data_IF_202809287102
#
_entry.id   IF_202809287102
#
_cell.length_a   1.000
_cell.length_b   1.000
_cell.length_c   1.000
_cell.angle_alpha   90.00
_cell.angle_beta   90.00
_cell.angle_gamma   90.00
#
_symmetry.space_group_name_H-M   'P 1'
#
loop_
_entity.id
_entity.type
_entity.pdbx_description
1 polymer ?
#
# COMPACT_ATOMS: atom_id res chain seq x y z
N UNK A 1 -25.60 -5.98 23.31
CA UNK A 1 -24.98 -6.69 22.18
C UNK A 1 -23.92 -5.79 21.56
N UNK A 2 -22.92 -6.38 20.65
CA UNK A 2 -22.84 -5.91 19.69
C UNK A 2 -24.02 -5.07 18.36
N UNK A 3 -23.32 -3.85 17.82
CA UNK A 3 -23.89 -2.89 17.36
C UNK A 3 -24.35 -4.25 15.70
N UNK A 4 -23.36 -4.93 15.09
CA UNK A 4 -23.27 -5.53 14.02
C UNK A 4 -23.27 -7.17 14.74
N UNK A 5 -24.25 -8.06 13.94
CA UNK A 5 -24.02 -9.13 14.27
C UNK A 5 -23.05 -10.03 13.60
N UNK A 6 -22.83 -11.56 13.56
CA UNK A 6 -21.94 -12.35 12.66
C UNK A 6 -21.85 -12.39 11.21
N UNK A 7 -23.09 -12.30 10.79
CA UNK A 7 -23.89 -12.64 9.51
C UNK A 7 -23.46 -11.30 8.71
N UNK A 8 -23.24 -10.29 9.25
CA UNK A 8 -23.24 -8.64 8.52
C UNK A 8 -21.73 -8.63 8.43
N UNK A 9 -20.96 -9.03 9.61
CA UNK A 9 -19.58 -8.99 9.95
C UNK A 9 -18.79 -10.05 8.89
N UNK A 10 -19.16 -11.33 8.62
CA UNK A 10 -19.02 -11.83 7.41
C UNK A 10 -19.17 -11.76 6.49
N UNK A 11 -20.29 -11.02 5.45
CA UNK A 11 -20.40 -10.39 4.90
C UNK A 11 -19.40 -8.75 4.75
N UNK A 12 -19.18 -8.57 5.52
CA UNK A 12 -18.02 -6.96 4.98
C UNK A 12 -16.98 -7.34 5.13
N UNK A 13 -16.28 -8.84 5.42
CA UNK A 13 -15.17 -9.09 5.29
C UNK A 13 -14.77 -9.71 3.77
N UNK A 14 -15.70 -9.79 3.00
CA UNK A 14 -15.72 -10.58 1.43
C UNK A 14 -14.81 -9.11 0.60
N UNK A 15 -14.15 -9.75 0.01
CA UNK A 15 -13.25 -8.58 -0.70
C UNK A 15 -14.08 -8.31 -2.33
N UNK A 16 -13.57 -7.27 -3.23
CA UNK A 16 -14.66 -6.90 -4.05
C UNK A 16 -15.49 -8.56 -5.31
N UNK A 17 -16.10 -8.24 -6.29
CA UNK A 17 -16.62 -8.79 -6.95
C UNK A 17 -16.25 -9.38 -8.17
N UNK A 18 -16.41 -10.79 -8.86
CA UNK A 18 -15.61 -11.04 -10.07
C UNK A 18 -16.03 -10.42 -10.73
N UNK A 19 -17.00 -9.64 -11.21
CA UNK A 19 -17.37 -8.59 -12.52
C UNK A 19 -16.26 -7.23 -12.26
N UNK A 20 -15.72 -7.01 -11.27
CA UNK A 20 -14.30 -5.87 -10.95
C UNK A 20 -13.42 -6.74 -11.34
N UNK A 21 -12.87 -8.13 -11.15
CA UNK A 21 -11.50 -8.61 -11.73
C UNK A 21 -11.04 -8.47 -12.93
N UNK A 22 -12.23 -8.48 -13.89
CA UNK A 22 -12.26 -8.28 -15.32
C UNK A 22 -11.65 -6.84 -15.54
N UNK A 23 -12.43 -6.22 -15.01
CA UNK A 23 -12.34 -4.74 -15.56
C UNK A 23 -10.89 -4.10 -14.99
N UNK A 24 -10.55 -4.83 -13.99
CA UNK A 24 -9.08 -4.76 -13.05
C UNK A 24 -8.10 -5.46 -14.10
N UNK A 25 -8.28 -6.57 -14.44
CA UNK A 25 -7.78 -6.86 -15.63
C UNK A 25 -7.53 -6.45 -16.91
N UNK A 26 -8.54 -5.56 -17.25
CA UNK A 26 -8.17 -5.01 -18.37
C UNK A 26 -7.71 -3.70 -18.37
N UNK A 27 -7.78 -3.03 -17.43
CA UNK A 27 -6.74 -2.05 -16.18
C UNK A 27 -5.36 -2.12 -16.82
N UNK A 28 -4.99 -3.32 -16.52
CA UNK A 28 -3.38 -3.26 -15.70
C UNK A 28 -3.05 -3.70 -17.96
N UNK A 29 -4.05 -4.54 -18.22
CA UNK A 29 -3.14 -4.70 -19.71
C UNK A 29 -3.13 -3.67 -20.82
N UNK A 30 -4.36 -2.77 -20.44
CA UNK A 30 -4.18 -1.28 -21.44
C UNK A 30 -3.30 -0.62 -21.23
N UNK A 31 -3.17 -0.43 -19.49
CA UNK A 31 -1.70 0.24 -18.91
C UNK A 31 -0.40 -0.26 -19.59
N UNK A 32 0.12 -1.79 -19.10
CA UNK A 32 0.79 -2.23 -20.05
C UNK A 32 1.43 -1.91 -21.26
N UNK A 33 -0.06 -1.85 -22.32
CA UNK A 33 0.36 -2.38 -23.61
C UNK A 33 0.78 -0.34 -24.29
N UNK A 34 0.06 0.22 -23.63
CA UNK A 34 0.41 1.54 -23.56
C UNK A 34 1.78 1.92 -23.59
N UNK A 35 2.08 1.27 -22.77
CA UNK A 35 3.84 1.40 -21.93
C UNK A 35 4.90 0.65 -23.10
N UNK A 36 4.46 -0.45 -23.51
CA UNK A 36 5.09 -1.57 -24.49
C UNK A 36 5.31 -0.95 -25.72
N UNK A 37 3.90 -0.58 -26.31
CA UNK A 37 3.81 0.54 -27.37
C UNK A 37 4.41 2.05 -27.72
N UNK A 38 5.32 2.39 -27.12
CA UNK A 38 5.36 3.99 -26.51
C UNK A 38 6.84 3.59 -27.38
N UNK A 39 7.26 4.79 -28.66
CA UNK A 39 8.64 4.78 -29.32
C UNK A 39 10.02 4.61 -28.44
N UNK A 40 9.65 5.36 -27.29
CA UNK A 40 10.96 5.41 -26.25
C UNK A 40 10.94 4.60 -25.32
N UNK A 41 9.84 4.05 -24.52
CA UNK A 41 9.61 3.05 -23.51
C UNK A 41 9.61 1.26 -23.91
N UNK A 42 9.57 1.49 -25.22
CA UNK A 42 9.03 0.12 -25.68
C UNK A 42 10.59 -0.85 -25.47
N UNK A 43 11.90 0.09 -25.78
CA UNK A 43 13.05 -0.53 -25.49
C UNK A 43 13.76 -0.39 -23.89
N UNK A 44 13.05 -0.03 -23.37
CA UNK A 44 13.51 0.06 -22.00
C UNK A 44 12.69 -1.30 -20.80
N UNK A 45 13.80 -1.39 -19.97
CA UNK A 45 14.17 -2.50 -19.17
C UNK A 45 12.39 -2.15 -18.09
N UNK A 46 11.47 -2.16 -18.11
CA UNK A 46 10.31 -1.76 -16.95
C UNK A 46 9.65 -3.13 -16.67
N UNK A 47 9.78 -3.23 -15.34
CA UNK A 47 9.19 -4.03 -14.46
C UNK A 47 7.85 -3.33 -14.26
N UNK A 48 6.26 -4.16 -13.79
CA UNK A 48 5.07 -3.46 -13.81
C UNK A 48 5.14 -3.86 -12.41
N UNK A 49 4.70 -3.34 -11.11
CA UNK A 49 4.22 -3.76 -10.14
C UNK A 49 2.97 -3.39 -9.55
N UNK A 50 1.71 -4.05 -9.23
CA UNK A 50 0.96 -4.14 -9.21
C UNK A 50 0.38 -3.85 -7.37
N UNK A 51 0.46 -2.64 -6.83
CA UNK A 51 0.74 -2.29 -5.29
C UNK A 51 -0.93 -2.07 -4.77
N UNK A 52 -1.27 -1.85 -3.71
CA UNK A 52 -2.32 -1.21 -3.11
C UNK A 52 -3.37 -1.90 -2.66
N UNK A 53 -4.94 -1.35 -2.47
CA UNK A 53 -5.66 -2.20 -1.65
C UNK A 53 -5.74 -4.06 -2.29
N UNK A 54 -5.67 -3.43 -3.93
CA UNK A 54 -6.37 -4.63 -4.67
C UNK A 54 -4.95 -5.48 -4.64
N UNK A 55 -3.79 -5.24 -4.73
CA UNK A 55 -2.33 -6.57 -4.65
C UNK A 55 -2.45 -7.29 -3.60
N UNK A 56 -3.23 -5.92 -2.40
CA UNK A 56 -2.95 -7.09 -1.19
C UNK A 56 -3.88 -7.56 -0.37
N UNK A 57 -5.06 -7.87 -1.47
CA UNK A 57 -6.49 -8.62 -1.40
C UNK A 57 -6.99 -7.80 -0.13
N UNK A 58 -7.42 -6.30 0.17
CA UNK A 58 -7.23 -5.49 1.23
C UNK A 58 -8.81 -4.43 0.70
N UNK A 59 -9.23 -4.38 -0.45
CA UNK A 59 -9.74 -3.94 -1.09
C UNK A 59 -11.56 -3.94 -0.36
N UNK A 60 -12.10 -2.97 -0.98
CA UNK A 60 -13.50 -3.08 -0.30
C UNK A 60 -14.34 -1.92 -1.70
N UNK A 61 -15.20 -2.31 -1.93
CA UNK A 61 -16.37 -2.28 -2.80
C UNK A 61 -15.82 -0.56 -3.24
N UNK A 62 -15.91 0.21 -2.31
CA UNK A 62 -15.63 1.57 -2.17
C UNK A 62 -14.11 2.35 -3.00
N UNK A 63 -13.33 1.10 -2.43
CA UNK A 63 -11.75 1.54 -2.72
C UNK A 63 -11.25 0.48 -4.46
N UNK A 64 -12.51 0.90 -5.53
CA UNK A 64 -11.66 -0.06 -6.67
C UNK A 64 -10.70 0.61 -7.54
N UNK A 65 -10.13 1.59 -7.02
CA UNK A 65 -8.74 1.65 -7.83
C UNK A 65 -7.41 1.12 -7.03
N UNK A 66 -6.88 0.67 -8.87
CA UNK A 66 -5.59 -0.02 -9.01
C UNK A 66 -4.72 1.16 -9.06
N UNK A 67 -3.02 0.37 -8.25
CA UNK A 67 -2.23 1.15 -8.48
C UNK A 67 -1.08 0.05 -9.27
N UNK A 68 -0.73 0.94 -10.50
CA UNK A 68 -0.07 0.35 -11.61
C UNK A 68 1.55 0.73 -11.66
N UNK A 69 2.53 0.40 -10.65
CA UNK A 69 4.07 1.35 -10.89
C UNK A 69 4.46 0.63 -11.82
N UNK A 70 5.08 1.36 -13.05
CA UNK A 70 5.75 1.13 -13.93
C UNK A 70 7.50 1.38 -13.40
N UNK A 71 7.98 0.09 -13.19
CA UNK A 71 9.38 0.30 -12.27
C UNK A 71 10.41 -0.27 -13.40
N UNK A 72 11.32 1.23 -14.47
CA UNK A 72 12.49 1.48 -14.40
C UNK A 72 13.78 0.48 -14.31
N UNK A 73 14.43 -0.50 -15.01
CA UNK A 73 15.38 -1.13 -14.29
C UNK A 73 16.68 -1.15 -15.01
N UNK A 74 16.81 -0.59 -16.23
CA UNK A 74 17.76 0.04 -16.79
C UNK A 74 18.85 0.94 -15.98
N UNK A 75 18.31 1.82 -14.71
CA UNK A 75 18.93 2.55 -14.20
C UNK A 75 18.43 2.52 -12.56
N UNK A 76 19.24 2.82 -11.62
CA UNK A 76 18.38 2.51 -10.46
C UNK A 76 19.05 3.71 -9.50
N UNK A 77 18.15 4.01 -8.37
CA UNK A 77 18.49 4.71 -7.24
C UNK A 77 19.44 3.37 -6.08
N UNK A 78 20.08 4.02 -5.30
CA UNK A 78 20.64 3.03 -4.30
C UNK A 78 20.69 4.21 -3.08
N UNK A 79 20.54 3.30 -1.51
CA UNK A 79 21.66 3.43 -0.54
C UNK A 79 22.68 2.61 -0.23
N UNK A 80 23.49 2.66 0.04
CA UNK A 80 24.99 2.47 0.30
C UNK A 80 24.89 2.20 1.79
N UNK A 81 25.73 1.32 2.29
CA UNK A 81 26.26 0.82 3.42
C UNK A 81 26.90 2.07 4.07
N UNK A 82 27.17 2.51 5.36
CA UNK A 82 28.10 3.42 5.42
C UNK A 82 29.66 3.33 4.89
N UNK A 83 29.92 4.09 4.51
CA UNK A 83 31.30 4.45 3.99
C UNK A 83 31.70 3.68 2.57
N UNK A 84 30.71 3.13 2.11
CA UNK A 84 30.67 2.57 0.40
C UNK A 84 29.95 3.61 -0.34
N UNK A 85 30.45 3.59 -1.30
CA UNK A 85 29.94 4.21 -2.68
C UNK A 85 29.91 3.08 -3.69
N UNK A 86 28.63 4.23 -4.91
CA UNK A 86 28.87 3.02 -6.01
C UNK A 86 29.74 1.77 -6.56
N UNK A 87 31.20 2.98 -6.78
CA UNK A 87 32.91 2.10 -7.28
C UNK A 87 32.69 0.72 -6.53
N UNK A 88 32.28 0.66 -5.25
CA UNK A 88 32.65 -0.31 -4.21
C UNK A 88 31.90 -1.72 -4.55
N UNK A 89 30.60 -1.25 -5.50
CA UNK A 89 29.74 -2.20 -6.16
C UNK A 89 30.13 -2.46 -7.41
N UNK A 90 31.21 -1.85 -8.03
CA UNK A 90 31.01 -2.01 -9.56
C UNK A 90 29.99 -1.16 -10.56
N UNK A 91 29.41 -0.35 -9.73
CA UNK A 91 28.68 0.77 -10.68
C UNK A 91 29.02 2.03 -11.58
N UNK A 92 28.41 2.34 -12.41
CA UNK A 92 28.72 3.69 -12.96
C UNK A 92 27.18 4.37 -12.86
N UNK A 93 27.05 5.58 -13.10
CA UNK A 93 26.51 6.54 -13.00
C UNK A 93 25.21 6.17 -14.46
N UNK A 94 24.02 6.40 -14.17
CA UNK A 94 22.82 6.01 -14.90
C UNK A 94 22.83 7.04 -15.88
N UNK A 95 22.37 6.90 -17.09
CA UNK A 95 21.74 7.87 -17.96
C UNK A 95 20.35 8.59 -17.82
N UNK A 96 19.44 7.75 -17.68
CA UNK A 96 18.02 8.14 -17.34
C UNK A 96 17.54 9.01 -16.49
N UNK A 97 16.67 10.15 -17.16
CA UNK A 97 15.98 11.19 -16.07
C UNK A 97 14.48 11.23 -15.63
N UNK A 98 14.47 10.51 -14.13
CA UNK A 98 12.81 10.53 -13.46
C UNK A 98 11.76 11.64 -14.17
N UNK A 99 12.02 12.71 -14.86
CA UNK A 99 11.31 13.84 -15.24
C UNK A 99 11.26 13.17 -16.69
N UNK A 100 11.86 13.08 -17.36
CA UNK A 100 11.89 12.44 -18.55
C UNK A 100 10.68 11.11 -18.73
N UNK A 101 11.38 10.00 -17.98
CA UNK A 101 10.98 8.88 -17.79
C UNK A 101 9.03 9.38 -17.04
N UNK A 102 8.93 9.91 -16.57
CA UNK A 102 7.67 10.66 -16.23
C UNK A 102 6.87 11.48 -17.54
N UNK A 103 7.65 11.90 -18.20
CA UNK A 103 6.70 12.56 -19.17
C UNK A 103 6.24 11.55 -20.04
N UNK A 104 7.41 10.58 -20.79
CA UNK A 104 7.07 9.32 -21.17
C UNK A 104 5.73 8.68 -20.97
N UNK A 105 5.74 8.36 -19.58
CA UNK A 105 4.64 7.60 -19.25
C UNK A 105 3.43 8.51 -19.28
N UNK A 106 3.43 9.42 -19.06
CA UNK A 106 1.94 10.49 -18.97
C UNK A 106 1.33 10.45 -20.80
N UNK A 107 2.96 10.59 -21.37
CA UNK A 107 2.61 10.52 -23.30
C UNK A 107 1.84 9.38 -23.53
N UNK A 108 2.34 8.16 -23.16
CA UNK A 108 1.66 6.64 -23.12
C UNK A 108 0.44 6.92 -23.10
N UNK A 109 -0.08 7.09 -21.56
CA UNK A 109 -1.42 7.49 -20.90
C UNK A 109 -2.05 8.26 -21.83
N UNK A 110 -1.94 8.90 -22.46
CA UNK A 110 -2.46 9.82 -22.97
C UNK A 110 -2.97 9.95 -24.14
N UNK A 111 -1.68 9.19 -24.96
CA UNK A 111 -1.78 8.28 -26.53
C UNK A 111 -3.32 7.06 -26.36
N UNK A 112 -2.92 6.62 -24.86
CA UNK A 112 -4.00 5.48 -24.89
C UNK A 112 -5.45 5.83 -23.98
N UNK A 113 -5.51 6.67 -23.37
CA UNK A 113 -6.95 6.70 -22.96
C UNK A 113 -7.51 8.36 -23.15
N UNK A 114 -6.37 9.15 -23.72
CA UNK A 114 -7.35 10.71 -24.18
C UNK A 114 -6.64 11.06 -22.98
N UNK A 115 -6.00 12.61 -23.56
CA UNK A 115 -5.90 13.61 -22.23
C UNK A 115 -7.18 14.07 -20.78
N UNK A 116 -8.58 13.82 -21.26
CA UNK A 116 -9.77 14.39 -20.89
C UNK A 116 -9.70 12.92 -19.87
N UNK A 117 -9.63 12.10 -19.77
CA UNK A 117 -9.32 10.61 -19.45
C UNK A 117 -8.42 10.49 -18.56
N UNK A 118 -7.62 11.62 -18.56
CA UNK A 118 -5.98 11.42 -17.38
C UNK A 118 -5.68 12.50 -16.52
N UNK A 119 -5.30 12.39 -15.55
CA UNK A 119 -5.19 13.55 -14.43
C UNK A 119 -3.63 13.13 -13.73
N UNK A 120 -2.57 13.75 -14.45
CA UNK A 120 -1.08 14.20 -13.75
C UNK A 120 -1.34 14.69 -11.77
N UNK A 121 -1.48 13.74 -11.39
CA UNK A 121 -1.10 14.09 -9.74
C UNK A 121 0.08 14.28 -9.52
N UNK A 122 0.37 14.82 -8.07
CA UNK A 122 1.52 15.03 -7.35
C UNK A 122 2.11 13.45 -7.41
N UNK A 123 1.65 12.35 -6.92
CA UNK A 123 2.70 10.88 -7.28
C UNK A 123 2.49 10.20 -8.69
N UNK A 124 1.47 10.05 -8.74
CA UNK A 124 0.56 8.96 -9.83
C UNK A 124 -0.13 9.98 -10.75
N UNK A 125 -0.13 9.16 -11.78
CA UNK A 125 -0.89 9.55 -12.88
C UNK A 125 -2.36 8.82 -12.87
N UNK A 126 -3.79 9.19 -12.82
CA UNK A 126 -4.76 9.25 -12.72
C UNK A 126 -5.51 8.85 -14.01
N UNK A 127 -6.09 7.67 -13.93
CA UNK A 127 -7.03 7.06 -15.25
C UNK A 127 -8.35 6.80 -14.61
N UNK A 128 -9.13 7.87 -15.44
CA UNK A 128 -10.56 7.55 -15.27
C UNK A 128 -11.41 6.20 -15.43
N UNK A 129 -12.14 5.94 -14.40
CA UNK A 129 -12.71 4.50 -14.51
C UNK A 129 -13.89 4.98 -15.75
N UNK A 130 -14.35 3.68 -16.55
CA UNK A 130 -15.30 3.57 -17.44
C UNK A 130 -16.23 2.36 -17.27
N UNK A 131 -17.20 2.23 -18.24
CA UNK A 131 -18.15 0.76 -18.53
C UNK A 131 -16.67 -0.50 -18.42
N UNK A 132 -15.94 -0.29 -18.70
CA UNK A 132 -14.77 -1.59 -19.25
C UNK A 132 -14.12 -1.88 -18.20
N UNK A 133 -13.56 -0.22 -17.64
CA UNK A 133 -12.23 -0.16 -16.57
C UNK A 133 -12.15 0.28 -15.38
N UNK A 134 -11.78 -0.20 -14.35
CA UNK A 134 -11.76 0.85 -13.02
C UNK A 134 -10.64 1.63 -13.00
N UNK A 135 -10.78 2.56 -12.19
CA UNK A 135 -9.82 3.71 -12.02
C UNK A 135 -8.59 3.28 -11.64
N UNK A 136 -7.48 3.58 -12.32
CA UNK A 136 -6.46 3.37 -12.11
C UNK A 136 -5.28 4.68 -11.85
N UNK A 137 -4.29 4.34 -10.60
CA UNK A 137 -2.72 4.90 -10.74
C UNK A 137 -2.05 4.42 -11.20
N UNK A 138 -1.29 5.34 -12.04
CA UNK A 138 0.22 4.71 -12.82
C UNK A 138 0.93 5.51 -11.88
N UNK A 139 1.98 4.74 -11.46
CA UNK A 139 3.34 5.39 -10.82
C UNK A 139 4.46 4.97 -11.21
N UNK A 140 5.22 6.42 -12.17
CA UNK A 140 6.41 6.60 -12.63
C UNK A 140 7.46 5.95 -11.28
N UNK A 141 8.52 4.80 -11.35
CA UNK A 141 9.27 4.54 -10.59
C UNK A 141 10.88 3.98 -11.16
N UNK A 142 11.72 4.36 -10.50
CA UNK A 142 12.73 3.71 -10.79
C UNK A 142 13.19 2.30 -9.72
N UNK A 143 13.85 1.57 -10.10
CA UNK A 143 14.58 0.28 -8.97
C UNK A 143 15.30 0.86 -7.68
N UNK A 144 14.89 1.08 -6.73
CA UNK A 144 15.66 1.43 -5.32
C UNK A 144 16.82 0.02 -5.47
N UNK A 145 17.99 0.28 -4.93
CA UNK A 145 18.66 -1.06 -4.24
C UNK A 145 18.82 -0.24 -3.22
N UNK A 146 18.61 -1.19 -1.75
CA UNK A 146 18.89 -0.75 -0.61
C UNK A 146 20.34 -1.82 0.12
N UNK A 147 21.53 -1.24 0.21
CA UNK A 147 22.25 -2.19 0.20
C UNK A 147 23.00 -1.66 1.76
N UNK A 148 21.99 -1.31 2.48
CA UNK A 148 22.20 -0.62 3.93
C UNK A 148 23.37 -1.70 4.85
N UNK A 149 22.70 -3.10 4.74
CA UNK A 149 23.03 -4.28 5.60
C UNK A 149 23.57 -4.91 5.14
N UNK A 150 24.31 -5.00 3.63
CA UNK A 150 25.11 -5.65 2.84
C UNK A 150 26.35 -5.46 3.15
N UNK A 151 27.28 -6.73 3.58
CA UNK A 151 28.80 -6.37 4.09
C UNK A 151 29.84 -6.36 3.02
N UNK A 152 29.37 -7.01 1.82
CA UNK A 152 31.08 -8.03 1.41
C UNK A 152 31.14 -7.18 -0.37
N UNK A 153 30.44 -5.86 -0.51
CA UNK A 153 30.19 -5.49 -2.04
C UNK A 153 29.82 -6.12 -2.89
N UNK A 154 28.54 -7.01 -2.15
CA UNK A 154 28.08 -7.53 -3.60
C UNK A 154 27.13 -7.07 -4.02
N UNK A 155 27.35 -6.87 -5.35
CA UNK A 155 26.34 -6.26 -6.31
C UNK A 155 24.31 -6.73 -6.14
N UNK A 156 24.59 -7.42 -6.30
CA UNK A 156 23.42 -8.68 -5.85
C UNK A 156 22.85 -8.94 -4.69
N UNK A 157 23.40 -8.26 -4.15
CA UNK A 157 22.93 -8.73 -2.39
C UNK A 157 22.13 -7.14 -1.95
N UNK A 158 20.94 -7.01 -2.48
CA UNK A 158 19.97 -5.61 -2.18
C UNK A 158 18.45 -6.18 -1.36
N UNK A 159 17.88 -5.00 -0.76
CA UNK A 159 17.00 -5.55 -0.90
C UNK A 159 16.08 -4.13 -2.04
N UNK A 160 15.59 -4.44 -2.58
CA UNK A 160 15.21 -4.78 -3.54
C UNK A 160 13.32 -3.52 -2.98
N UNK A 161 13.12 -2.20 -3.63
CA UNK A 161 11.90 -0.93 -3.68
C UNK A 161 12.18 -0.50 -4.78
N UNK A 162 11.58 0.73 -5.13
CA UNK A 162 10.95 1.70 -5.74
C UNK A 162 11.45 2.65 -5.06
N UNK A 163 11.78 3.90 -6.25
CA UNK A 163 11.60 4.86 -5.68
C UNK A 163 11.66 6.55 -7.10
N UNK A 164 11.00 7.09 -6.49
CA UNK A 164 10.24 8.30 -7.72
C UNK A 164 10.23 9.56 -6.21
N UNK A 165 9.82 10.53 -7.52
CA UNK A 165 9.60 11.77 -6.54
C UNK A 165 8.18 12.24 -7.14
N UNK A 166 7.91 13.11 -6.19
CA UNK A 166 6.48 13.74 -6.21
C UNK A 166 6.96 14.98 -6.81
N UNK A 167 5.48 16.07 -7.47
CA UNK A 167 5.71 17.08 -8.47
C UNK A 167 6.39 18.49 -7.86
N UNK A 168 6.48 17.71 -6.93
CA UNK A 168 7.22 19.24 -5.65
C UNK A 168 8.56 18.41 -5.54
N UNK A 169 9.18 17.40 -5.54
CA UNK A 169 10.48 17.30 -5.85
C UNK A 169 10.99 16.05 -4.30
N UNK A 170 9.54 16.33 -4.26
CA UNK A 170 9.84 15.17 -2.92
C UNK A 170 10.48 14.03 -3.03
N UNK A 171 11.29 13.38 -2.11
CA UNK A 171 11.53 11.88 -2.64
C UNK A 171 10.25 10.55 -1.62
N UNK A 172 10.15 9.84 -2.74
CA UNK A 172 9.45 8.64 -1.93
C UNK A 172 10.09 7.62 -2.48
N UNK A 173 10.85 6.83 -1.44
CA UNK A 173 10.69 5.19 -1.65
C UNK A 173 9.71 4.02 -0.52
N UNK A 174 9.76 3.41 -1.30
CA UNK A 174 8.75 2.05 -0.46
C UNK A 174 9.21 0.86 -0.47
N UNK A 175 8.50 -0.19 -0.75
CA UNK A 175 8.95 -1.58 -0.59
C UNK A 175 7.69 -2.59 -1.08
N UNK A 176 7.35 -2.50 -2.38
CA UNK A 176 5.76 -2.82 -2.53
C UNK A 176 5.83 -4.27 -2.60
N UNK A 177 6.87 -4.91 -3.26
CA UNK A 177 7.29 -6.61 -3.54
C UNK A 177 6.83 -7.15 -2.12
N UNK A 178 7.90 -6.28 -1.01
CA UNK A 178 8.22 -7.18 0.18
C UNK A 178 6.43 -7.09 1.40
N UNK A 179 6.28 -5.82 1.17
CA UNK A 179 5.01 -5.28 1.86
C UNK A 179 3.81 -6.79 1.26
N UNK A 180 3.86 -6.58 0.22
CA UNK A 180 3.02 -7.83 -0.53
C UNK A 180 3.29 -9.57 0.38
N UNK A 181 4.79 -9.63 0.15
CA UNK A 181 4.90 -10.60 0.59
C UNK A 181 4.59 -11.37 2.14
N UNK A 182 5.20 -10.00 2.83
CA UNK A 182 4.66 -9.80 4.57
C UNK A 182 3.38 -10.18 5.04
N UNK A 183 2.83 -9.90 4.20
CA UNK A 183 0.93 -9.06 4.01
C UNK A 183 0.55 -10.33 3.93
N UNK A 184 0.75 -11.60 2.62
CA UNK A 184 0.74 -12.96 2.71
C UNK A 184 0.79 -14.08 3.70
N UNK A 185 2.10 -13.69 4.11
CA UNK A 185 2.40 -14.47 4.89
C UNK A 185 1.91 -14.70 6.28
N UNK A 186 1.47 -13.30 7.00
CA UNK A 186 1.01 -12.84 7.89
C UNK A 186 -0.40 -13.40 7.67
N UNK A 187 -1.64 -13.40 6.30
CA UNK A 187 -2.59 -14.06 6.15
C UNK A 187 -2.40 -15.33 6.14
N UNK A 188 -1.33 -16.02 5.75
CA UNK A 188 -1.59 -17.14 5.85
C UNK A 188 -1.24 -17.84 7.41
N UNK A 189 -0.33 -16.94 8.39
CA UNK A 189 -0.18 -17.73 9.51
C UNK A 189 -1.16 -17.20 10.49
N UNK A 190 -2.05 -16.86 9.56
CA UNK A 190 -3.53 -15.80 10.88
C UNK A 190 -4.94 -17.27 10.16
N UNK A 191 -4.70 -17.77 9.37
CA UNK A 191 -6.25 -18.56 8.74
C UNK A 191 -7.01 -17.69 7.94
N UNK A 192 -6.48 -16.84 7.00
CA UNK A 192 -6.46 -15.52 6.16
C UNK A 192 -7.61 -14.64 7.01
N UNK A 193 -7.25 -14.52 8.81
CA UNK A 193 -8.31 -13.65 9.29
C UNK A 193 -7.44 -12.38 9.38
N UNK A 194 -6.33 -11.98 9.34
CA UNK A 194 -5.72 -10.79 9.00
C UNK A 194 -6.35 -9.84 7.89
N UNK A 195 -6.68 -10.55 6.42
CA UNK A 195 -6.49 -9.57 5.30
C UNK A 195 -8.28 -9.50 5.64
N UNK A 196 -8.77 -10.40 6.26
CA UNK A 196 -10.53 -10.25 6.26
C UNK A 196 -10.73 -9.23 7.53
N UNK A 197 -9.61 -9.39 8.17
CA UNK A 197 -9.82 -7.84 9.62
C UNK A 197 -9.32 -6.83 9.11
N UNK A 198 -8.53 -6.55 8.10
CA UNK A 198 -8.21 -5.62 7.86
C UNK A 198 -9.43 -4.93 6.95
N UNK A 199 -10.08 -5.85 6.04
CA UNK A 199 -11.38 -5.29 5.11
C UNK A 199 -12.39 -4.95 6.50
N UNK A 200 -12.79 -5.58 7.54
CA UNK A 200 -13.78 -5.19 8.73
C UNK A 200 -13.10 -3.84 8.86
N UNK A 201 -12.14 -3.40 9.41
CA UNK A 201 -11.64 -2.12 10.21
C UNK A 201 -11.76 -1.24 8.69
N UNK A 202 -11.61 -1.19 7.64
CA UNK A 202 -12.18 -0.61 6.43
C UNK A 202 -13.63 -0.04 6.25
N UNK A 203 -14.62 -1.14 6.03
CA UNK A 203 -15.90 -0.98 5.90
C UNK A 203 -16.29 -0.37 7.23
N UNK A 204 -16.00 -0.49 8.58
CA UNK A 204 -16.26 -0.03 9.94
C UNK A 204 -15.91 1.68 10.09
N UNK A 205 -14.46 1.93 9.57
CA UNK A 205 -14.44 3.37 8.81
C UNK A 205 -15.08 4.07 8.01
N UNK A 206 -15.27 3.26 7.12
CA UNK A 206 -16.54 3.77 5.91
C UNK A 206 -17.63 4.09 6.42
N UNK A 207 -18.16 2.92 7.29
CA UNK A 207 -19.89 3.36 7.72
C UNK A 207 -19.83 4.91 8.94
N UNK A 208 -18.51 4.47 9.76
CA UNK A 208 -18.28 5.97 11.25
C UNK A 208 -18.17 7.17 10.18
N UNK A 209 -17.49 7.00 8.88
CA UNK A 209 -17.83 8.55 7.80
C UNK A 209 -19.48 8.73 7.72
N UNK A 210 -20.25 7.56 6.86
CA UNK A 210 -21.20 7.72 6.56
C UNK A 210 -22.40 8.12 7.66
N UNK A 211 -21.67 7.53 8.97
CA UNK A 211 -22.92 8.03 10.12
C UNK A 211 -22.13 9.51 10.68
N UNK A 212 -21.42 10.20 9.84
CA UNK A 212 -20.72 11.24 9.82
C UNK A 212 -20.08 11.56 11.36
N UNK A 213 -19.56 10.11 11.72
CA UNK A 213 -18.70 10.43 13.18
C UNK A 213 -17.41 11.37 12.43
N UNK A 214 -16.53 11.91 13.44
CA UNK A 214 -15.73 12.67 12.59
C UNK A 214 -14.49 12.21 12.94
N UNK A 215 -14.45 11.01 11.77
CA UNK A 215 -13.06 10.26 11.73
C UNK A 215 -11.96 10.57 10.63
N UNK A 216 -10.63 11.24 11.52
CA UNK A 216 -9.49 12.05 10.75
C UNK A 216 -9.33 11.17 9.66
N UNK A 217 -8.92 12.15 8.98
CA UNK A 217 -8.35 11.75 7.58
C UNK A 217 -7.29 11.38 6.85
N UNK A 218 -6.09 11.06 8.25
CA UNK A 218 -4.86 10.60 8.25
C UNK A 218 -5.39 8.37 8.90
N UNK A 219 -6.63 8.46 9.16
CA UNK A 219 -6.31 7.04 9.04
C UNK A 219 -7.06 6.78 7.95
N UNK A 220 -5.51 6.24 7.25
CA UNK A 220 -5.71 5.38 5.66
C UNK A 220 -5.76 4.24 5.58
N UNK A 221 -6.35 3.20 4.44
CA UNK A 221 -6.49 2.23 4.02
C UNK A 221 -4.71 1.53 4.80
N UNK A 222 -3.55 2.21 4.27
CA UNK A 222 -2.15 1.62 4.98
C UNK A 222 -1.77 1.54 5.83
N UNK A 223 -2.34 2.76 6.81
CA UNK A 223 -2.22 2.95 8.02
C UNK A 223 -3.11 2.06 8.82
N UNK A 224 -4.41 1.32 8.37
CA UNK A 224 -4.88 0.40 9.10
C UNK A 224 -4.51 -1.00 8.70
N UNK A 225 -4.05 -1.67 7.82
CA UNK A 225 -3.70 -2.96 7.21
C UNK A 225 -1.91 -2.91 8.09
N UNK A 226 -0.90 -1.66 8.36
CA UNK A 226 0.09 -1.98 9.03
C UNK A 226 0.02 -2.03 10.39
N UNK A 227 -1.22 -1.56 11.29
CA UNK A 227 -1.62 -1.39 12.63
C UNK A 227 -2.25 -3.12 12.76
N UNK A 228 -2.86 -3.81 11.81
CA UNK A 228 -3.15 -5.17 12.26
C UNK A 228 -2.00 -5.66 11.82
N UNK A 229 -0.80 -5.15 11.17
CA UNK A 229 0.33 -6.42 10.78
C UNK A 229 0.89 -6.29 12.01
N UNK A 230 1.30 -5.30 13.26
CA UNK A 230 1.82 -5.15 14.34
C UNK A 230 0.82 -6.17 15.27
N UNK A 231 -0.15 -6.76 15.41
CA UNK A 231 -1.08 -7.29 16.18
C UNK A 231 -0.44 -8.87 16.13
N UNK A 232 0.06 -9.67 17.48
CA UNK A 232 -0.03 -10.93 16.98
C UNK A 232 -0.81 -11.90 16.73
N UNK A 233 -0.24 -13.17 15.72
CA UNK A 233 -1.01 -14.08 15.37
C UNK A 233 -1.80 -14.76 16.05
N UNK A 234 -1.92 -15.18 17.32
CA UNK A 234 -2.86 -15.54 18.27
C UNK A 234 -3.94 -14.97 18.42
N UNK A 235 -3.84 -13.79 18.56
CA UNK A 235 -5.45 -12.43 18.42
C UNK A 235 -6.06 -13.12 17.60
N UNK A 236 -6.10 -13.33 16.13
CA UNK A 236 -6.80 -14.08 15.12
C UNK A 236 -6.79 -15.09 15.23
N UNK A 237 -6.00 -15.91 15.57
CA UNK A 237 -5.99 -17.30 15.98
C UNK A 237 -6.72 -18.08 16.75
N UNK A 238 -6.86 -17.39 17.81
CA UNK A 238 -7.51 -17.66 18.83
C UNK A 238 -9.18 -18.26 19.13
N UNK A 239 -10.02 -17.30 18.10
CA UNK A 239 -11.17 -17.50 17.83
C UNK A 239 -11.72 -17.32 16.38
N UNK A 240 -12.77 -17.77 16.09
CA UNK A 240 -13.90 -17.81 14.49
C UNK A 240 -14.56 -16.50 14.72
N UNK A 241 -14.53 -15.58 15.51
CA UNK A 241 -15.92 -15.26 15.91
C UNK A 241 -15.23 -13.53 15.90
N UNK A 242 -16.31 -13.09 14.48
CA UNK A 242 -15.67 -12.01 14.12
C UNK A 242 -16.10 -10.77 15.03
N UNK A 243 -16.91 -10.50 16.25
CA UNK A 243 -16.83 -9.31 16.85
C UNK A 243 -15.35 -9.62 18.17
N UNK A 244 -15.24 -10.74 18.21
CA UNK A 244 -14.41 -11.15 19.47
C UNK A 244 -13.00 -10.66 18.32
N UNK A 245 -12.76 -11.04 17.50
CA UNK A 245 -11.41 -11.08 16.72
C UNK A 245 -11.43 -9.19 16.42
N UNK A 246 -12.15 -8.39 16.45
CA UNK A 246 -12.64 -6.81 16.44
C UNK A 246 -12.63 -6.55 18.00
N UNK A 247 -12.73 -7.15 18.91
CA UNK A 247 -12.19 -6.33 20.16
C UNK A 247 -11.10 -6.87 20.40
N UNK A 248 -10.62 -8.11 20.57
CA UNK A 248 -9.00 -8.24 20.76
C UNK A 248 -8.34 -7.50 20.06
N UNK A 249 -8.26 -7.04 18.80
CA UNK A 249 -7.54 -6.53 17.70
C UNK A 249 -7.75 -4.91 18.45
N UNK A 250 -8.85 -4.30 18.65
CA UNK A 250 -8.81 -2.96 18.84
C UNK A 250 -8.03 -2.74 20.59
N UNK A 251 -8.44 -3.60 21.76
CA UNK A 251 -7.80 -3.78 22.82
C UNK A 251 -6.50 -3.60 22.73
N UNK A 252 -5.70 -4.12 21.95
CA UNK A 252 -4.26 -4.69 21.72
C UNK A 252 -3.76 -3.88 21.14
N UNK A 253 -4.38 -2.94 19.59
CA UNK A 253 -3.38 -1.61 19.44
C UNK A 253 -3.91 -0.46 20.63
N UNK A 254 -5.22 -0.31 20.89
CA UNK A 254 -5.52 0.99 21.81
C UNK A 254 -4.68 0.81 23.24
N UNK A 255 -4.05 -0.47 23.93
CA UNK A 255 -2.86 -0.65 24.59
C UNK A 255 -2.01 -0.40 24.43
N UNK A 256 -1.05 -0.84 23.11
CA UNK A 256 0.19 -0.34 22.77
C UNK A 256 0.21 1.27 22.46
N UNK A 257 -0.79 1.87 21.64
CA UNK A 257 -0.93 3.36 21.51
C UNK A 257 -1.21 3.86 22.53
N UNK A 258 -0.68 3.29 23.88
CA UNK A 258 -1.43 4.72 24.78
C UNK A 258 0.06 5.44 25.02
N UNK A 259 0.77 4.73 24.76
CA UNK A 259 2.29 5.45 25.42
C UNK A 259 3.44 5.25 23.73
N UNK A 260 4.40 6.16 23.77
CA UNK A 260 5.17 5.80 22.40
C UNK A 260 5.87 4.61 22.67
N UNK A 261 6.75 4.43 23.66
CA UNK A 261 7.30 3.07 23.89
C UNK A 261 6.28 1.64 23.65
N UNK A 262 4.97 1.64 23.80
CA UNK A 262 4.42 0.82 23.47
C UNK A 262 4.09 0.10 21.93
N UNK A 263 4.81 1.37 21.34
CA UNK A 263 4.45 0.78 19.58
C UNK A 263 5.48 1.91 19.02
N UNK A 264 6.81 2.00 19.67
CA UNK A 264 7.85 2.03 19.17
C UNK A 264 8.70 1.82 17.82
N UNK A 265 8.64 0.20 17.88
CA UNK A 265 9.37 -0.96 17.35
C UNK A 265 7.96 -1.58 16.22
N UNK A 266 7.21 -0.45 16.35
CA UNK A 266 6.04 -1.04 15.03
C UNK A 266 6.14 -0.46 13.87
N UNK A 267 7.05 -1.69 12.79
CA UNK A 267 7.21 -1.37 11.43
C UNK A 267 5.83 -1.14 10.88
N UNK A 268 5.84 -0.89 9.12
CA UNK A 268 4.74 -1.07 8.44
C UNK A 268 4.77 -2.44 7.91
N UNK A 269 4.00 -2.83 6.89
CA UNK A 269 3.89 -4.23 6.94
C UNK A 269 5.31 -4.80 5.79
N UNK A 270 5.85 -3.60 5.01
CA UNK A 270 7.63 -3.83 4.47
C UNK A 270 8.63 -4.44 5.73
N UNK A 271 8.29 -3.60 7.18
CA UNK A 271 9.58 -4.12 8.20
C UNK A 271 10.33 -3.08 7.29
N UNK A 272 10.44 -2.14 6.95
CA UNK A 272 11.47 -1.39 5.86
C UNK A 272 11.43 0.43 6.71
N UNK A 273 10.16 0.76 7.62
CA UNK A 273 10.20 1.78 7.92
C UNK A 273 9.08 1.30 9.35
N UNK A 274 9.62 2.14 10.05
CA UNK A 274 8.67 2.15 11.23
C UNK A 274 7.31 2.56 11.19
N UNK A 275 6.26 2.43 11.49
CA UNK A 275 4.64 2.91 11.56
C UNK A 275 4.70 4.75 12.08
N UNK A 276 4.92 4.44 12.78
CA UNK A 276 5.30 6.19 13.39
C UNK A 276 6.61 6.54 13.66
N UNK A 277 7.17 7.67 12.98
CA UNK A 277 7.69 8.25 12.36
C UNK A 277 7.91 9.89 11.96
N UNK A 278 8.81 10.83 11.83
CA UNK A 278 8.02 12.59 11.69
C UNK A 278 7.72 12.34 10.71
N UNK A 279 8.26 11.76 8.66
CA UNK A 279 7.49 12.11 7.96
C UNK A 279 6.01 11.52 7.86
N UNK A 280 5.35 10.84 8.92
CA UNK A 280 4.09 10.37 8.56
C UNK A 280 3.26 11.29 9.24
N UNK A 281 1.96 11.25 8.04
CA UNK A 281 0.88 12.30 8.54
C UNK A 281 0.15 11.87 9.43
N UNK A 282 0.11 10.68 9.83
CA UNK A 282 -0.59 10.19 11.28
C UNK A 282 0.21 10.06 12.67
N UNK A 283 -0.91 10.25 13.77
CA UNK A 283 0.08 10.16 14.63
C UNK A 283 -0.11 8.87 15.52
N UNK A 284 0.07 8.44 16.58
CA UNK A 284 -0.24 8.03 17.74
C UNK A 284 -1.85 7.97 18.22
N UNK A 285 -2.09 9.48 18.64
CA UNK A 285 -2.92 10.10 19.17
C UNK A 285 -3.66 10.07 17.76
N UNK A 286 -3.92 9.96 16.83
CA UNK A 286 -4.92 9.84 15.58
C UNK A 286 -5.40 8.20 15.91
N UNK A 287 -4.46 7.72 15.87
CA UNK A 287 -4.22 6.10 16.21
C UNK A 287 -5.62 5.82 17.08
N UNK A 288 -5.31 6.17 18.74
CA UNK A 288 -5.94 5.78 19.56
C UNK A 288 -7.56 6.44 19.32
N UNK A 289 -7.53 7.79 19.30
CA UNK A 289 -8.52 8.64 18.94
C UNK A 289 -9.81 7.28 18.46
N UNK A 290 -9.08 6.93 17.54
CA UNK A 290 -9.71 6.57 15.96
C UNK A 290 -10.11 5.17 16.69
N UNK A 291 -10.00 4.47 17.46
CA UNK A 291 -10.51 3.06 18.00
C UNK A 291 -10.94 3.31 19.46
N UNK A 292 -10.94 4.40 20.00
CA UNK A 292 -12.25 4.47 20.61
C UNK A 292 -13.47 4.59 20.10
N UNK A 293 -13.33 5.83 19.14
CA UNK A 293 -13.88 5.81 18.45
C UNK A 293 -15.02 4.79 17.50
N UNK A 294 -14.36 3.44 17.21
CA UNK A 294 -14.55 2.54 16.39
C UNK A 294 -15.31 1.43 17.50
N UNK A 295 -14.51 1.39 18.48
CA UNK A 295 -15.31 0.41 20.06
C UNK A 295 -16.51 1.09 19.90
N UNK A 296 -16.13 2.01 20.50
CA UNK A 296 -18.02 3.00 20.74
C UNK A 296 -19.01 2.74 19.35
N UNK A 297 -18.82 3.34 18.12
CA UNK A 297 -19.54 2.61 16.90
C UNK A 297 -19.85 1.41 16.95
N UNK A 298 -19.11 0.06 17.51
CA UNK A 298 -19.37 -1.07 17.79
C UNK A 298 -19.95 -1.45 18.42
N UNK A 299 -20.49 -0.51 19.75
CA UNK A 299 -21.53 -0.68 20.91
C UNK A 299 -20.65 -2.26 21.93
N UNK A 300 -19.31 -2.03 21.86
CA UNK A 300 -18.58 -2.85 22.35
C UNK A 300 -18.64 -2.76 23.95
N UNK A 301 -18.93 -3.21 24.94
CA UNK A 301 -18.95 -2.80 26.28
C UNK A 301 -17.09 -3.04 26.75
N UNK A 302 -16.91 -2.40 28.11
CA UNK A 302 -15.32 -2.68 29.35
C UNK A 302 -15.72 -3.84 29.50
#
# INVERSE_FOLDING_TARGET
>A
MPAFNEQTLDSWRKPASENEEQKISNAISMIKDAIKNHSILKTKDIEFVIQGSYSNNTNVRLDSDIDVTAMLKDTFYSEYREGATRENYGFTEGTNNFNEYRAFIIEAMQNKFGKDNIRSGGKAIFIKSNTYRVHADVVPAFQFRNYHYETKNNADDFIEGIKFFSTDSKEIINYPKIHLKNGITKNDNTLRRFKRTVRLYKRIKNKMIEAKLPVSGNIRSFLLESLLWNVPNSIFNNTNIWNEILRETIISLYNSTKTDEGCKNWGEVSEQFYLFHSDRIWSRADVNSFLVQMWNYLEYKS
#
